data_IF_082862468473
#
_entry.id   IF_082862468473
#
_cell.length_a   1.000
_cell.length_b   1.000
_cell.length_c   1.000
_cell.angle_alpha   90.00
_cell.angle_beta   90.00
_cell.angle_gamma   90.00
#
_symmetry.space_group_name_H-M   'P 1'
#
loop_
_entity.id
_entity.type
_entity.pdbx_description
1 polymer ?
#
# COMPACT_ATOMS: atom_id res chain seq x y z
N UNK A 1 6.73 -14.29 -18.99
CA UNK A 1 5.47 -14.07 -17.92
C UNK A 1 5.61 -12.39 -17.26
N UNK A 2 5.16 -11.33 -17.64
CA UNK A 2 4.97 -10.21 -16.74
C UNK A 2 4.38 -10.78 -15.17
N UNK A 3 4.88 -9.97 -14.36
CA UNK A 3 4.68 -10.07 -12.84
C UNK A 3 3.33 -8.93 -12.29
N UNK A 4 2.73 -9.44 -11.74
CA UNK A 4 1.57 -8.36 -11.84
C UNK A 4 1.98 -7.20 -10.55
N UNK A 5 1.87 -6.22 -10.96
CA UNK A 5 2.09 -4.73 -9.85
C UNK A 5 1.16 -4.87 -8.48
N UNK A 6 1.60 -4.84 -7.31
CA UNK A 6 0.91 -4.79 -5.89
C UNK A 6 0.74 -3.26 -5.54
N UNK A 7 -0.46 -2.56 -5.92
CA UNK A 7 -0.92 -1.02 -5.51
C UNK A 7 -1.57 -1.12 -4.07
N UNK A 8 -1.07 -0.16 -3.69
CA UNK A 8 -1.73 0.29 -2.01
C UNK A 8 -3.15 0.88 -2.36
N UNK A 9 -4.06 0.62 -2.27
CA UNK A 9 -4.95 1.67 -2.80
C UNK A 9 -5.74 2.71 -1.20
N UNK A 10 -5.54 3.59 -1.41
CA UNK A 10 -5.04 4.49 -0.46
C UNK A 10 -4.64 4.53 0.88
N UNK A 11 -3.28 3.58 0.34
CA UNK A 11 -2.33 3.22 1.42
C UNK A 11 -2.37 1.80 1.89
N UNK A 12 -2.50 1.34 2.91
CA UNK A 12 -3.18 0.04 3.20
C UNK A 12 -4.30 0.07 3.92
N UNK A 13 -5.30 0.86 3.59
CA UNK A 13 -6.57 1.00 4.19
C UNK A 13 -7.12 0.08 5.14
N UNK A 14 -7.19 -1.15 4.78
CA UNK A 14 -7.74 -2.66 5.73
C UNK A 14 -6.49 -2.73 6.93
N UNK A 15 -5.93 -2.05 6.69
CA UNK A 15 -4.60 -2.12 8.32
C UNK A 15 -4.59 -1.04 8.85
N UNK A 16 -5.04 0.45 8.73
CA UNK A 16 -4.88 1.67 8.96
C UNK A 16 -6.05 2.08 8.46
N UNK A 17 -6.43 3.88 8.97
CA UNK A 17 -6.90 4.50 8.36
C UNK A 17 -6.58 5.42 7.08
N UNK A 18 -7.51 4.92 5.83
CA UNK A 18 -7.19 5.53 4.66
C UNK A 18 -6.59 6.74 4.39
N UNK A 19 -5.87 6.97 3.74
CA UNK A 19 -5.25 8.14 2.96
C UNK A 19 -4.32 8.73 4.45
N UNK A 20 -3.91 8.32 5.03
CA UNK A 20 -3.21 9.05 6.00
C UNK A 20 -1.33 8.51 5.54
N UNK A 21 -0.28 9.03 6.64
CA UNK A 21 1.07 8.91 6.69
C UNK A 21 1.15 7.56 7.05
N UNK A 22 0.40 6.96 8.15
CA UNK A 22 0.73 5.35 8.46
C UNK A 22 -0.02 4.95 7.56
N UNK A 23 -0.80 5.00 7.41
CA UNK A 23 -1.38 3.93 6.08
C UNK A 23 -0.12 4.50 4.92
N UNK A 24 0.25 5.10 4.54
CA UNK A 24 0.88 4.98 3.23
C UNK A 24 2.31 4.00 3.96
N UNK A 25 2.80 4.30 4.93
CA UNK A 25 4.20 3.72 5.85
C UNK A 25 3.61 2.22 5.57
N UNK A 26 2.65 1.95 6.30
CA UNK A 26 2.30 0.06 6.09
C UNK A 26 2.18 -0.11 4.79
N UNK A 27 1.56 0.60 4.16
CA UNK A 27 2.05 -0.22 2.50
C UNK A 27 3.15 0.17 2.06
N UNK A 28 4.23 0.48 2.49
CA UNK A 28 5.53 0.43 2.19
C UNK A 28 6.20 -0.65 2.65
N UNK A 29 5.69 -0.53 4.12
CA UNK A 29 6.45 -1.62 4.99
C UNK A 29 5.80 -3.51 4.39
N UNK A 30 4.88 -3.22 3.87
CA UNK A 30 3.95 -4.79 2.98
C UNK A 30 4.54 -4.89 1.74
N UNK A 31 5.28 -3.97 0.89
CA UNK A 31 5.89 -4.21 0.06
C UNK A 31 5.33 -4.32 -1.28
N UNK A 32 4.41 -3.24 -1.67
CA UNK A 32 3.75 -2.91 -2.47
C UNK A 32 4.35 -2.20 -3.79
N UNK A 33 4.45 -2.36 -4.97
CA UNK A 33 5.00 -1.79 -5.83
C UNK A 33 4.55 -0.02 -6.11
N UNK A 34 3.66 0.39 -5.78
CA UNK A 34 2.76 1.44 -5.44
C UNK A 34 2.14 1.95 -4.61
N UNK A 35 1.42 3.09 -4.25
CA UNK A 35 0.91 3.81 -3.28
C UNK A 35 -0.13 3.97 -4.07
#
# INVERSE_FOLDING_TARGET
>A
MNKPLVIGHRGAMGHETENTLASIQKAMDLGVDMI
#
